data_IF_358340143376
#
_entry.id   IF_358340143376
#
_cell.length_a   1.000
_cell.length_b   1.000
_cell.length_c   1.000
_cell.angle_alpha   90.00
_cell.angle_beta   90.00
_cell.angle_gamma   90.00
#
_symmetry.space_group_name_H-M   'P 1'
#
loop_
_entity.id
_entity.type
_entity.pdbx_description
1 polymer ?
#
# COMPACT_ATOMS: atom_id res chain seq x y z
N UNK A 1 -17.92 8.81 18.50
CA UNK A 1 -18.24 7.84 20.05
C UNK A 1 -16.88 8.25 20.24
N UNK A 2 -16.64 8.99 21.48
CA UNK A 2 -15.23 9.17 22.22
C UNK A 2 -14.52 7.81 22.80
N UNK A 3 -14.19 7.26 22.54
CA UNK A 3 -13.22 5.79 23.12
C UNK A 3 -12.28 6.75 24.48
N UNK A 4 -12.93 6.32 25.57
CA UNK A 4 -11.72 7.29 26.63
C UNK A 4 -10.60 6.40 26.49
N UNK A 5 -9.47 7.46 26.85
CA UNK A 5 -8.30 7.48 27.31
C UNK A 5 -7.50 5.85 27.31
N UNK A 6 -7.88 4.86 26.63
CA UNK A 6 -6.95 3.69 26.63
C UNK A 6 -5.24 3.54 26.62
N UNK A 7 -4.91 3.99 28.22
CA UNK A 7 -3.63 3.93 28.51
C UNK A 7 -3.12 2.80 28.54
N UNK A 8 -4.12 1.58 29.31
CA UNK A 8 -3.90 0.30 29.73
C UNK A 8 -4.39 -0.87 29.16
N UNK A 9 -5.33 -0.81 27.91
CA UNK A 9 -5.73 -1.93 27.58
C UNK A 9 -5.16 -2.81 26.56
N UNK A 10 -4.87 -4.23 27.01
CA UNK A 10 -3.82 -5.01 26.05
C UNK A 10 -4.52 -4.86 25.05
N UNK A 11 -2.92 -4.55 23.91
CA UNK A 11 -3.12 -3.78 22.42
C UNK A 11 -3.90 -5.55 21.78
N UNK A 12 -3.50 -6.67 21.97
CA UNK A 12 -4.19 -8.24 21.37
C UNK A 12 -5.77 -7.89 21.73
N UNK A 13 -6.54 -7.28 22.52
CA UNK A 13 -7.43 -7.61 22.80
C UNK A 13 -8.47 -6.34 22.09
N UNK A 14 -7.64 -5.26 22.04
CA UNK A 14 -7.56 -3.68 21.73
C UNK A 14 -8.28 -4.50 20.17
N UNK A 15 -6.76 -4.99 19.29
CA UNK A 15 -7.44 -5.49 17.86
C UNK A 15 -8.50 -6.88 17.50
N UNK A 16 -8.71 -7.96 18.58
CA UNK A 16 -9.60 -8.60 18.27
C UNK A 16 -11.06 -7.95 18.45
N UNK A 17 -11.31 -6.51 19.49
CA UNK A 17 -12.30 -5.77 19.22
C UNK A 17 -12.42 -5.24 17.81
N UNK A 18 -11.25 -5.16 17.52
CA UNK A 18 -11.17 -4.02 16.17
C UNK A 18 -11.82 -4.62 14.85
N UNK A 19 -11.32 -6.00 14.88
CA UNK A 19 -11.80 -7.00 13.96
C UNK A 19 -13.27 -7.55 14.21
N UNK A 20 -13.50 -8.19 15.15
CA UNK A 20 -15.22 -7.91 14.96
C UNK A 20 -15.41 -7.26 14.99
N UNK A 21 -15.74 -5.91 15.48
CA UNK A 21 -16.67 -4.88 15.56
C UNK A 21 -16.59 -3.94 14.25
N UNK A 22 -15.68 -3.52 14.08
CA UNK A 22 -15.24 -2.54 13.00
C UNK A 22 -15.45 -3.48 11.61
N UNK A 23 -14.77 -4.80 11.77
CA UNK A 23 -14.74 -5.66 10.11
C UNK A 23 -15.47 -6.77 9.99
N UNK A 24 -16.25 -7.18 11.13
CA UNK A 24 -16.85 -8.17 11.05
C UNK A 24 -16.22 -9.57 11.01
N UNK A 25 -14.93 -9.71 11.26
CA UNK A 25 -14.24 -10.93 11.16
C UNK A 25 -14.26 -11.81 12.62
N UNK A 26 -14.70 -12.75 12.78
CA UNK A 26 -15.40 -13.32 13.35
C UNK A 26 -14.07 -14.77 13.92
N UNK A 27 -13.12 -14.75 12.67
CA UNK A 27 -12.75 -15.90 12.65
C UNK A 27 -11.32 -15.68 13.96
N UNK A 28 -11.18 -16.98 14.65
CA UNK A 28 -10.14 -17.10 15.79
C UNK A 28 -8.71 -17.05 15.34
N UNK A 29 -8.34 -15.44 14.97
CA UNK A 29 -7.35 -15.24 14.19
C UNK A 29 -6.33 -15.12 15.56
N UNK A 30 -5.05 -15.96 15.17
CA UNK A 30 -3.89 -15.84 16.48
C UNK A 30 -2.51 -14.84 15.78
N UNK A 31 -2.67 -14.71 17.07
CA UNK A 31 -1.12 -13.10 16.85
C UNK A 31 -0.53 -13.72 17.43
N UNK A 32 1.07 -13.76 16.81
CA UNK A 32 2.53 -14.46 17.51
C UNK A 32 2.82 -13.11 18.28
N UNK A 33 2.73 -12.13 18.32
CA UNK A 33 2.95 -10.60 19.14
C UNK A 33 2.03 -9.44 18.10
N UNK A 34 2.04 -8.90 19.55
CA UNK A 34 0.74 -7.73 19.49
C UNK A 34 1.44 -6.54 20.46
N UNK A 35 1.86 -5.43 19.82
CA UNK A 35 2.20 -4.45 20.58
C UNK A 35 1.82 -2.86 20.17
N UNK A 36 2.22 -1.47 20.54
CA UNK A 36 2.27 -0.49 20.36
C UNK A 36 2.84 0.04 20.17
N UNK A 37 3.14 1.05 18.97
CA UNK A 37 4.35 1.30 18.39
C UNK A 37 4.64 2.81 18.56
N UNK A 38 5.87 3.26 19.22
CA UNK A 38 6.11 4.72 19.40
C UNK A 38 5.93 5.42 20.85
N UNK A 39 6.35 6.75 20.97
CA UNK A 39 6.15 7.23 22.26
C UNK A 39 4.39 7.65 22.54
N UNK A 40 4.26 7.68 23.83
CA UNK A 40 2.49 8.17 24.31
C UNK A 40 2.62 9.46 23.43
N UNK A 41 1.71 9.87 22.91
CA UNK A 41 1.81 11.45 22.59
C UNK A 41 0.54 12.27 22.84
N UNK A 42 -0.05 12.79 24.06
CA UNK A 42 -1.03 13.47 24.31
C UNK A 42 -2.06 13.84 23.41
N UNK A 43 -3.36 13.49 23.21
CA UNK A 43 -4.45 13.33 22.33
C UNK A 43 -4.32 12.54 21.25
N UNK A 44 -3.12 11.84 21.24
CA UNK A 44 -2.93 10.21 19.60
C UNK A 44 -3.12 9.27 20.19
N UNK A 45 -3.67 8.79 19.13
CA UNK A 45 -3.54 7.05 19.70
C UNK A 45 -2.20 6.19 19.36
N UNK A 46 -1.44 5.66 20.06
CA UNK A 46 0.02 4.87 19.23
C UNK A 46 -0.92 3.99 17.96
N UNK A 47 0.03 4.04 17.28
CA UNK A 47 -0.43 2.47 16.02
C UNK A 47 -0.33 1.26 16.93
N UNK A 48 -0.82 0.26 16.63
CA UNK A 48 -1.15 -1.00 17.06
C UNK A 48 0.17 -1.78 15.73
N UNK A 49 0.87 -2.79 15.94
CA UNK A 49 1.42 -3.90 15.26
C UNK A 49 1.34 -4.68 15.67
N UNK A 50 0.67 -6.15 14.55
CA UNK A 50 0.41 -6.91 14.98
C UNK A 50 1.13 -8.40 14.05
N UNK A 51 1.90 -9.32 14.58
CA UNK A 51 2.21 -10.43 13.61
C UNK A 51 1.07 -11.40 13.82
N UNK A 52 0.38 -11.36 12.40
CA UNK A 52 -0.49 -12.87 12.61
C UNK A 52 0.28 -14.04 12.45
N UNK A 53 -0.50 -15.02 12.85
CA UNK A 53 0.17 -16.49 13.19
C UNK A 53 0.38 -17.14 11.34
N UNK A 54 -0.88 -16.89 10.63
CA UNK A 54 -1.19 -17.06 9.58
C UNK A 54 -1.02 -16.02 8.74
N UNK A 55 -0.58 -16.37 7.52
CA UNK A 55 -0.63 -15.39 6.02
C UNK A 55 -1.98 -15.48 5.51
N UNK A 56 -2.55 -16.65 5.69
CA UNK A 56 -3.78 -16.52 5.20
C UNK A 56 -5.09 -15.48 6.08
N UNK A 57 -5.06 -15.15 7.36
CA UNK A 57 -5.51 -14.26 8.10
C UNK A 57 -5.04 -12.96 7.91
N UNK A 58 -3.79 -12.98 8.14
CA UNK A 58 -3.46 -11.85 7.19
C UNK A 58 -3.80 -10.90 5.95
N UNK A 59 -4.15 -11.81 4.80
CA UNK A 59 -4.22 -11.00 3.89
C UNK A 59 -6.16 -11.16 3.52
N UNK A 60 -6.90 -11.91 4.62
CA UNK A 60 -8.30 -11.66 4.90
C UNK A 60 -8.61 -10.40 5.41
N UNK A 61 -7.82 -9.80 6.54
CA UNK A 61 -8.24 -8.68 7.18
C UNK A 61 -7.04 -7.73 5.86
N UNK A 62 -6.35 -7.72 5.15
CA UNK A 62 -5.62 -6.35 4.63
C UNK A 62 -7.00 -6.34 3.09
N UNK A 63 -7.27 -7.58 2.70
CA UNK A 63 -7.98 -7.65 1.45
C UNK A 63 -9.72 -6.80 1.78
N UNK A 64 -10.26 -6.91 3.13
CA UNK A 64 -11.00 -6.48 3.95
C UNK A 64 -10.99 -4.85 3.81
N UNK A 65 -9.56 -4.71 4.80
CA UNK A 65 -9.96 -3.45 5.44
C UNK A 65 -9.73 -1.83 4.58
N UNK A 66 -9.87 -1.88 2.97
CA UNK A 66 -10.64 -0.96 2.23
C UNK A 66 -11.77 -0.58 1.93
N UNK A 67 -12.57 -2.03 2.25
CA UNK A 67 -13.57 -1.52 1.57
C UNK A 67 -14.43 -1.39 3.14
N UNK A 68 -14.04 -1.86 4.40
CA UNK A 68 -15.13 -1.38 5.38
C UNK A 68 -14.76 -0.92 6.60
N UNK A 69 -13.43 0.13 5.77
CA UNK A 69 -12.97 1.07 6.95
C UNK A 69 -13.02 2.40 6.10
N UNK A 70 -13.27 2.42 4.93
CA UNK A 70 -13.67 3.69 3.66
C UNK A 70 -14.26 4.31 4.77
N UNK A 71 -13.54 5.74 4.78
CA UNK A 71 -14.43 7.01 5.27
C UNK A 71 -14.32 6.94 6.83
N UNK A 72 -12.96 6.34 7.12
CA UNK A 72 -13.03 6.13 8.89
C UNK A 72 -11.69 6.71 9.00
N UNK A 73 -11.42 7.12 9.82
CA UNK A 73 -10.71 8.13 10.75
C UNK A 73 -8.63 7.21 11.15
N UNK A 74 -9.24 6.17 10.67
CA UNK A 74 -8.06 4.67 10.86
C UNK A 74 -8.55 3.33 9.94
N UNK A 75 -7.45 3.13 9.43
CA UNK A 75 -7.25 2.17 8.87
C UNK A 75 -5.78 0.91 8.59
N UNK A 76 -5.97 0.01 8.14
CA UNK A 76 -5.22 -0.81 8.16
C UNK A 76 -4.14 -1.06 7.06
N UNK A 77 -2.69 -1.28 7.59
CA UNK A 77 -1.71 -0.80 6.21
C UNK A 77 -0.43 -2.05 6.61
N UNK A 78 -0.15 -2.65 5.82
CA UNK A 78 1.02 -3.68 6.16
C UNK A 78 2.25 -2.59 6.46
N UNK A 79 2.93 -3.23 7.08
CA UNK A 79 4.14 -2.70 7.54
C UNK A 79 5.79 -2.87 6.23
N UNK A 80 6.26 -1.87 6.09
CA UNK A 80 7.21 -1.89 5.52
C UNK A 80 8.61 -1.61 6.03
N UNK A 81 10.17 -2.41 5.30
CA UNK A 81 10.95 -1.93 6.38
C UNK A 81 11.41 0.24 5.91
N UNK A 82 12.54 0.37 6.56
CA UNK A 82 12.24 2.22 6.59
C UNK A 82 12.79 3.01 5.28
N UNK A 83 13.30 1.92 4.39
CA UNK A 83 14.02 2.57 3.04
C UNK A 83 12.91 2.63 1.86
N UNK A 84 11.81 1.87 2.74
CA UNK A 84 10.50 1.28 1.56
C UNK A 84 9.52 2.50 2.71
N UNK A 85 9.13 2.89 3.34
CA UNK A 85 8.26 4.21 4.12
C UNK A 85 9.06 5.36 3.63
N UNK A 86 10.59 5.61 3.71
CA UNK A 86 11.22 6.65 3.32
C UNK A 86 10.83 6.94 1.60
N UNK A 87 10.69 6.00 0.99
CA UNK A 87 10.47 5.67 -0.85
C UNK A 87 8.66 6.39 -0.88
N UNK A 88 8.17 5.79 -0.19
CA UNK A 88 6.62 6.36 0.10
C UNK A 88 6.39 7.25 0.98
N UNK A 89 7.19 8.23 1.75
CA UNK A 89 6.73 9.35 2.30
C UNK A 89 7.00 10.07 1.10
N UNK A 90 8.02 10.34 -0.11
CA UNK A 90 8.26 10.98 -1.31
C UNK A 90 7.29 10.93 -2.49
N UNK A 91 7.01 10.13 -2.59
CA UNK A 91 6.35 9.68 -3.14
C UNK A 91 3.99 10.47 -2.81
N UNK A 92 3.90 10.07 -1.45
CA UNK A 92 2.51 10.94 -1.42
C UNK A 92 2.20 11.96 -1.84
N UNK A 93 3.54 13.19 -1.55
CA UNK A 93 2.59 14.52 -2.38
C UNK A 93 2.43 13.96 -3.85
N UNK A 94 2.69 13.34 -4.14
CA UNK A 94 2.85 13.10 -6.08
C UNK A 94 1.00 12.38 -6.44
N UNK A 95 1.04 11.54 -5.32
CA UNK A 95 -0.16 10.58 -5.33
C UNK A 95 -1.29 11.55 -4.94
N UNK A 96 -0.96 12.61 -3.64
CA UNK A 96 -2.18 13.82 -3.53
C UNK A 96 -2.37 14.56 -5.01
N UNK A 97 -1.29 15.08 -5.40
CA UNK A 97 -1.68 15.76 -6.61
C UNK A 97 -2.59 15.02 -7.80
N UNK A 98 -1.81 14.27 -8.36
CA UNK A 98 -2.81 13.05 -9.12
C UNK A 98 -4.33 13.20 -8.73
N UNK A 99 -3.89 12.57 -7.59
CA UNK A 99 -5.48 12.36 -7.02
C UNK A 99 -6.60 13.61 -7.45
N UNK A 100 -6.10 14.93 -6.95
CA UNK A 100 -6.42 16.08 -6.92
C UNK A 100 -7.10 16.48 -8.59
N UNK A 101 -5.76 15.58 -9.58
CA UNK A 101 -6.41 15.74 -10.85
C UNK A 101 -7.15 14.90 -11.47
N UNK A 102 -8.01 14.08 -10.86
CA UNK A 102 -9.26 13.25 -11.00
C UNK A 102 -8.05 11.99 -11.86
N UNK A 103 -6.56 10.87 -11.50
CA UNK A 103 -6.06 10.37 -12.42
C UNK A 103 -6.02 9.54 -11.50
N UNK A 104 -5.99 8.46 -12.41
CA UNK A 104 -6.49 6.80 -11.77
C UNK A 104 -4.74 6.53 -11.44
N UNK A 105 -4.75 6.39 -9.60
CA UNK A 105 -3.36 5.90 -9.27
C UNK A 105 -3.36 5.29 -8.42
N UNK A 106 -2.22 4.53 -8.01
CA UNK A 106 -1.78 3.01 -7.38
C UNK A 106 -0.49 3.30 -7.46
N UNK A 107 -0.43 3.17 -5.73
CA UNK A 107 0.88 2.81 -4.80
C UNK A 107 1.03 1.63 -4.39
N UNK A 108 2.08 1.11 -5.20
CA UNK A 108 2.12 -0.94 -5.03
C UNK A 108 3.56 -0.85 -4.41
N UNK A 109 3.59 -1.00 -2.80
CA UNK A 109 5.36 -0.91 -1.76
C UNK A 109 6.05 -0.09 -1.86
N UNK A 110 6.49 0.36 -3.13
CA UNK A 110 7.63 2.22 -3.18
C UNK A 110 7.26 2.21 -4.35
N UNK A 111 6.31 1.66 -5.61
CA UNK A 111 6.35 2.37 -6.93
C UNK A 111 4.64 2.93 -6.95
N UNK A 112 4.61 4.31 -7.22
CA UNK A 112 3.82 4.91 -7.34
C UNK A 112 3.23 4.72 -9.22
N UNK A 113 2.22 4.80 -9.84
CA UNK A 113 1.59 4.53 -11.03
C UNK A 113 0.18 5.64 -11.23
N UNK A 114 0.54 6.02 -12.27
CA UNK A 114 -0.45 7.05 -12.75
C UNK A 114 -1.05 6.84 -14.01
N UNK A 115 -2.64 6.75 -13.99
CA UNK A 115 -2.58 6.47 -15.38
C UNK A 115 -2.61 4.88 -16.11
N UNK A 116 -2.00 4.27 -15.38
CA UNK A 116 -0.87 2.76 -15.43
C UNK A 116 0.20 2.49 -15.47
N UNK A 117 0.81 4.22 -15.90
CA UNK A 117 2.28 3.94 -16.38
C UNK A 117 2.89 4.60 -15.04
N UNK A 118 4.48 4.02 -14.86
CA UNK A 118 4.96 3.81 -13.70
C UNK A 118 5.73 5.73 -13.63
N UNK A 119 5.49 6.24 -12.32
CA UNK A 119 5.76 7.32 -11.93
C UNK A 119 7.29 7.84 -11.20
N UNK A 120 7.74 8.08 -11.54
CA UNK A 120 9.22 8.24 -11.30
C UNK A 120 9.72 9.60 -10.60
N UNK A 121 9.69 9.82 -9.80
CA UNK A 121 9.90 11.34 -9.13
C UNK A 121 11.59 11.89 -9.62
N UNK A 122 11.48 12.54 -10.32
CA UNK A 122 12.86 13.62 -10.60
C UNK A 122 12.89 11.84 -11.86
N UNK A 123 12.72 12.25 -13.21
CA UNK A 123 14.04 11.45 -13.66
C UNK A 123 15.56 12.26 -13.71
N UNK A 124 16.05 10.96 -12.74
CA UNK A 124 17.72 11.56 -12.55
C UNK A 124 17.76 11.53 -14.05
N UNK A 125 18.75 12.25 -14.95
CA UNK A 125 18.86 12.99 -16.67
C UNK A 125 19.77 11.44 -16.28
N UNK A 126 20.57 10.86 -15.58
CA UNK A 126 21.41 9.87 -15.46
C UNK A 126 21.01 8.48 -15.55
N UNK A 127 19.71 8.23 -15.14
CA UNK A 127 19.07 7.30 -15.05
C UNK A 127 18.77 6.04 -16.42
N UNK A 128 19.74 5.39 -16.88
CA UNK A 128 19.94 4.55 -18.11
C UNK A 128 19.03 3.45 -18.32
N UNK A 129 18.53 3.15 -16.85
CA UNK A 129 17.58 1.90 -17.29
C UNK A 129 16.34 1.81 -17.79
N UNK A 130 16.11 3.05 -18.20
CA UNK A 130 14.67 3.22 -18.73
C UNK A 130 14.58 3.07 -20.31
N UNK A 131 15.43 3.06 -20.74
CA UNK A 131 15.93 3.26 -22.71
C UNK A 131 15.59 1.80 -23.00
N UNK A 132 15.72 0.66 -22.78
CA UNK A 132 15.68 -0.29 -23.12
C UNK A 132 14.67 -0.86 -23.32
N UNK A 133 13.49 -1.02 -23.03
CA UNK A 133 12.02 -1.35 -22.86
C UNK A 133 11.11 -0.84 -24.31
N UNK A 134 11.24 0.28 -24.66
CA UNK A 134 10.47 0.55 -26.00
C UNK A 134 11.26 0.35 -27.19
N UNK A 135 12.39 -0.03 -27.88
CA UNK A 135 13.01 -0.49 -28.69
C UNK A 135 12.66 -2.05 -29.70
N UNK A 136 11.61 -2.37 -29.24
CA UNK A 136 11.64 -3.53 -29.95
C UNK A 136 10.12 -3.65 -30.63
N UNK A 137 10.35 -2.65 -31.67
CA UNK A 137 9.14 -2.75 -32.89
C UNK A 137 9.22 -3.98 -33.04
N UNK A 138 8.30 -4.45 -33.93
CA UNK A 138 8.03 -5.57 -35.01
C UNK A 138 8.58 -5.20 -35.74
N UNK A 139 9.21 -6.49 -36.33
CA UNK A 139 9.86 -6.04 -37.61
C UNK A 139 8.92 -6.74 -38.91
N UNK A 140 8.32 -5.46 -39.41
CA UNK A 140 7.67 -5.49 -40.44
C UNK A 140 8.49 -5.96 -41.90
N UNK A 141 8.49 -7.10 -41.99
CA UNK A 141 8.97 -7.67 -43.26
C UNK A 141 7.95 -7.54 -44.45
N UNK A 142 7.95 -6.70 -44.97
CA UNK A 142 6.87 -6.33 -46.53
C UNK A 142 8.08 -6.01 -47.07
N UNK A 143 7.23 -6.45 -48.66
CA UNK A 143 7.60 -6.32 -50.01
C UNK A 143 9.45 -7.01 -50.46
N UNK A 144 9.30 -7.62 -52.14
CA UNK A 144 8.31 -7.68 -52.81
C UNK A 144 8.86 -8.83 -53.71
N UNK A 145 7.28 -8.75 -54.17
CA UNK A 145 7.81 -9.52 -56.00
C UNK A 145 8.47 -9.29 -56.91
N UNK A 146 9.56 -9.66 -57.47
CA UNK A 146 9.96 -9.24 -58.84
C UNK A 146 10.32 -10.83 -59.76
N UNK A 147 9.88 -10.73 -61.22
CA UNK A 147 10.03 -11.57 -62.25
C UNK A 147 11.20 -12.32 -62.41
N UNK A 148 10.67 -13.57 -63.26
CA UNK A 148 11.62 -13.64 -64.70
C UNK A 148 12.97 -14.31 -64.45
N UNK A 149 13.68 -15.44 -65.53
CA UNK A 149 13.31 -15.95 -66.71
C UNK A 149 12.26 -17.60 -66.62
#
# INVERSE_FOLDING_TARGET
MVYPRIRRRNPEEVIKHFLSEEMGITDEIKFERVHRMGKPIPGKHRPIVAKFGSFKDKEMVRKAAPRMLKGKTYGVNEQFPREVNERRKRLIPHLKEAKRQDKKVVLKVDKLYIDNRPFVPNADPNDHRSRNSDRRAPVVNASASSRMT
#
